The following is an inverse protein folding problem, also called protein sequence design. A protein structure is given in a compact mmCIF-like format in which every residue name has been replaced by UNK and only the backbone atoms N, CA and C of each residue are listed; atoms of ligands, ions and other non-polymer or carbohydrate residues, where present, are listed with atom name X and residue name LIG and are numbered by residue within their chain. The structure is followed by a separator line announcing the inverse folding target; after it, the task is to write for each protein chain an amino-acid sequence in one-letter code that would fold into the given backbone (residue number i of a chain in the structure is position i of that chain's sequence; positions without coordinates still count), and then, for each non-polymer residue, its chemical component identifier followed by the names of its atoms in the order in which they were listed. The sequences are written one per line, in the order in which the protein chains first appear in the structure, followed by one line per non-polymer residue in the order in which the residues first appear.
data_IF_085538521350
#
_entry.id   IF_085538521350
#
_cell.length_a   1.000
_cell.length_b   1.000
_cell.length_c   1.000
_cell.angle_alpha   90.00
_cell.angle_beta   90.00
_cell.angle_gamma   90.00
#
_symmetry.space_group_name_H-M   'P 1'
#
loop_
_entity.id
_entity.type
_entity.pdbx_description
1 polymer ?
#
# COMPACT_ATOMS: atom_id res chain seq x y z
N UNK A 1 -25.06 7.52 -4.63
CA UNK A 1 -23.90 8.12 -5.59
C UNK A 1 -22.71 7.24 -5.04
N UNK A 2 -22.09 6.72 -6.32
CA UNK A 2 -21.06 5.15 -6.44
C UNK A 2 -20.03 6.61 -5.51
N UNK A 3 -19.74 6.49 -4.53
CA UNK A 3 -18.62 6.94 -4.18
C UNK A 3 -17.01 6.10 -4.75
N UNK A 4 -16.55 6.49 -5.22
CA UNK A 4 -15.22 5.83 -6.31
C UNK A 4 -14.62 4.69 -5.06
N UNK A 5 -14.37 3.76 -5.42
CA UNK A 5 -14.25 2.53 -4.53
C UNK A 5 -12.74 2.90 -5.06
N UNK A 6 -12.04 3.49 -5.06
CA UNK A 6 -10.37 3.48 -6.15
C UNK A 6 -9.21 3.60 -5.34
N UNK A 7 -9.07 4.04 -3.94
CA UNK A 7 -7.72 3.71 -2.86
C UNK A 7 -7.55 2.04 -2.91
N UNK A 8 -8.67 1.10 -2.66
CA UNK A 8 -8.32 -0.37 -2.42
C UNK A 8 -7.39 -0.70 -4.14
N UNK A 9 -8.19 -0.29 -5.49
CA UNK A 9 -7.70 -1.09 -6.19
C UNK A 9 -6.55 0.04 -6.98
N UNK A 10 -6.21 1.24 -6.34
CA UNK A 10 -5.05 1.96 -6.63
C UNK A 10 -3.88 1.45 -5.95
N UNK A 11 -3.88 0.65 -4.46
CA UNK A 11 -3.04 0.15 -3.83
C UNK A 11 -2.33 -1.06 -3.90
N UNK A 12 -3.51 -1.50 -4.46
CA UNK A 12 -3.20 -3.42 -4.77
C UNK A 12 -2.45 -2.77 -6.62
N UNK A 13 -3.09 -2.15 -7.52
CA UNK A 13 -2.61 -1.91 -8.41
C UNK A 13 -0.70 -1.30 -8.20
N UNK A 14 -0.64 -0.33 -7.78
CA UNK A 14 0.77 0.12 -7.25
C UNK A 14 1.45 -1.00 -6.83
N UNK A 15 1.22 -1.89 -5.89
CA UNK A 15 1.47 -2.92 -5.27
C UNK A 15 2.42 -3.84 -6.47
N UNK A 16 1.48 -4.40 -7.31
CA UNK A 16 1.81 -5.04 -8.10
C UNK A 16 2.47 -4.60 -9.50
N UNK A 17 2.19 -3.87 -9.78
CA UNK A 17 3.21 -2.83 -10.74
C UNK A 17 4.58 -2.29 -10.01
N UNK A 18 4.36 -1.55 -9.18
CA UNK A 18 6.02 -1.12 -8.69
C UNK A 18 6.57 -2.30 -8.21
N UNK A 19 6.25 -3.32 -7.55
CA UNK A 19 7.06 -4.81 -6.93
C UNK A 19 7.44 -5.29 -8.08
N UNK A 20 6.51 -5.38 -8.93
CA UNK A 20 6.61 -6.43 -10.14
C UNK A 20 7.99 -5.61 -11.20
N UNK A 21 8.17 -4.47 -11.43
CA UNK A 21 9.07 -3.80 -12.64
C UNK A 21 9.92 -3.27 -11.24
N UNK A 22 10.15 -3.11 -10.38
CA UNK A 22 11.43 -2.99 -9.45
C UNK A 22 11.68 -4.70 -8.76
N UNK A 23 11.35 -5.59 -8.73
CA UNK A 23 11.86 -6.96 -8.49
C UNK A 23 12.26 -7.22 -9.67
N UNK A 24 11.89 -7.54 -11.21
CA UNK A 24 11.98 -7.81 -12.24
C UNK A 24 13.35 -7.02 -13.05
N UNK A 25 13.85 -6.12 -12.28
CA UNK A 25 14.84 -5.14 -12.72
C UNK A 25 15.92 -5.66 -11.84
N UNK A 26 17.06 -6.09 -12.86
CA UNK A 26 18.13 -6.78 -12.50
C UNK A 26 18.77 -5.29 -12.27
N UNK A 27 18.71 -4.10 -12.12
CA UNK A 27 19.11 -2.89 -11.66
C UNK A 27 18.63 -2.71 -10.09
N UNK A 28 17.78 -3.18 -9.58
CA UNK A 28 16.44 -3.63 -8.14
C UNK A 28 17.43 -4.50 -7.56
N UNK A 29 17.62 -5.92 -8.25
CA UNK A 29 18.61 -7.15 -7.37
C UNK A 29 19.91 -6.42 -6.94
N UNK A 30 20.31 -5.99 -7.76
CA UNK A 30 21.71 -4.80 -7.79
C UNK A 30 21.78 -4.13 -6.57
N UNK A 31 20.66 -3.36 -6.66
CA UNK A 31 20.66 -2.44 -5.26
C UNK A 31 19.81 -2.84 -3.86
N UNK A 32 18.96 -3.42 -3.98
CA UNK A 32 18.43 -4.20 -2.92
C UNK A 32 19.23 -5.08 -2.47
N UNK A 33 20.69 -5.48 -2.73
CA UNK A 33 21.82 -6.20 -2.63
C UNK A 33 22.69 -5.65 -1.52
N UNK A 34 23.22 -4.60 -2.25
CA UNK A 34 24.19 -3.43 -1.79
C UNK A 34 23.23 -2.29 -1.08
N UNK A 35 22.16 -1.37 -1.13
CA UNK A 35 21.71 -0.09 -0.57
C UNK A 35 20.68 -0.37 0.03
N UNK A 36 19.64 -0.64 -0.25
CA UNK A 36 18.07 -0.63 0.22
C UNK A 36 18.31 -1.86 1.63
N UNK A 37 18.64 -2.93 1.22
CA UNK A 37 18.93 -3.94 1.94
C UNK A 37 17.79 -5.63 1.67
N UNK A 38 17.61 -6.21 1.16
CA UNK A 38 16.92 -7.24 0.96
C UNK A 38 16.00 -6.97 2.00
N UNK A 39 16.02 -6.92 3.31
CA UNK A 39 15.47 -6.83 4.65
C UNK A 39 14.22 -5.97 4.61
N UNK A 40 14.64 -4.29 3.65
CA UNK A 40 13.90 -3.27 4.00
C UNK A 40 12.48 -3.19 3.05
N UNK A 41 13.14 -4.10 2.00
CA UNK A 41 11.74 -3.83 0.54
C UNK A 41 10.73 -5.17 1.08
N UNK A 42 11.76 -6.04 1.60
CA UNK A 42 10.47 -7.13 2.45
C UNK A 42 9.53 -6.55 3.52
N UNK A 43 10.44 -5.99 3.94
CA UNK A 43 9.27 -5.23 4.95
C UNK A 43 8.35 -4.32 4.25
N UNK A 44 8.76 -3.27 3.57
CA UNK A 44 7.86 -2.61 2.53
C UNK A 44 6.99 -3.10 2.28
N UNK A 45 7.14 -4.39 1.19
CA UNK A 45 6.38 -5.55 0.59
C UNK A 45 4.98 -5.61 1.96
N UNK A 46 5.20 -6.39 3.22
CA UNK A 46 4.93 -6.76 4.34
C UNK A 46 3.98 -5.38 4.71
N UNK A 47 4.53 -4.42 5.15
CA UNK A 47 3.90 -3.49 5.56
C UNK A 47 2.00 -2.81 4.65
N UNK A 48 2.75 -3.01 3.52
CA UNK A 48 1.89 -2.17 2.37
C UNK A 48 0.39 -3.04 2.34
N UNK A 49 1.39 -4.37 2.15
CA UNK A 49 -0.09 -5.39 1.78
C UNK A 49 -1.25 -5.54 3.45
N UNK A 50 -0.16 -5.31 4.54
CA UNK A 50 -1.07 -5.40 5.93
C UNK A 50 -2.10 -3.94 5.88
N UNK A 51 -1.56 -2.84 5.46
CA UNK A 51 -2.39 -1.60 5.26
C UNK A 51 -3.61 -2.13 4.42
N UNK A 52 -2.97 -2.60 3.01
CA UNK A 52 -4.14 -3.29 1.75
C UNK A 52 -5.16 -3.32 2.34
N UNK A 53 -4.72 -4.75 2.87
CA UNK A 53 -6.55 -5.40 3.59
C UNK A 53 -7.10 -4.74 4.80
N UNK A 54 -6.82 -3.41 4.81
CA UNK A 54 -7.68 -2.69 6.15
C UNK A 54 -8.41 -1.42 4.60
N UNK A 55 -7.96 -1.21 3.59
CA UNK A 55 -8.04 -0.06 2.59
C UNK A 55 -9.56 -0.04 2.19
N UNK A 56 -10.20 -0.95 1.88
CA UNK A 56 -11.39 -1.45 1.37
C UNK A 56 -12.47 -1.36 2.73
N UNK A 57 -12.55 -1.55 4.02
CA UNK A 57 -13.12 -1.36 5.25
C UNK A 57 -13.20 0.49 5.57
N UNK A 58 -11.40 0.83 5.48
CA UNK A 58 -11.47 2.21 5.69
C UNK A 58 -12.46 3.24 4.65
N UNK A 59 -12.37 2.54 3.46
CA UNK A 59 -13.17 3.35 2.47
C UNK A 59 -14.39 3.39 2.84
N UNK A 60 -15.08 2.55 3.01
CA UNK A 60 -16.69 2.26 3.42
C UNK A 60 -16.56 3.44 5.01
N UNK A 61 -15.65 3.35 5.65
CA UNK A 61 -16.08 3.70 6.75
C UNK A 61 -15.67 5.33 6.80
N UNK A 62 -14.80 5.68 5.92
CA UNK A 62 -14.00 6.85 5.46
C UNK A 62 -15.48 7.98 5.55
N UNK A 63 -16.74 8.10 4.79
CA UNK A 63 -17.91 8.60 4.49
C UNK A 63 -18.25 9.27 6.11
N UNK A 64 -18.89 8.46 7.31
CA UNK A 64 -19.16 9.11 8.16
C UNK A 64 -18.35 9.05 9.59
N UNK A 65 -16.83 8.66 9.31
CA UNK A 65 -15.37 8.89 10.15
C UNK A 65 -14.24 9.54 9.74
N UNK A 66 -14.03 11.16 9.96
CA UNK A 66 -12.67 12.10 9.65
C UNK A 66 -11.47 11.35 9.95
N UNK A 67 -11.93 10.54 10.81
CA UNK A 67 -10.50 10.05 11.52
C UNK A 67 -10.01 9.08 10.41
N UNK A 68 -10.54 8.04 9.81
CA UNK A 68 -10.89 6.92 9.26
C UNK A 68 -10.19 7.50 7.57
N UNK A 69 -10.71 8.83 7.09
CA UNK A 69 -10.30 9.57 6.23
C UNK A 69 -8.91 10.23 6.19
N UNK A 70 -8.54 10.83 7.43
CA UNK A 70 -7.00 11.02 7.61
C UNK A 70 -6.15 9.80 7.54
N UNK A 71 -6.26 8.82 7.87
CA UNK A 71 -5.78 7.68 7.95
C UNK A 71 -5.62 7.08 6.29
N UNK A 72 -6.56 7.21 5.72
CA UNK A 72 -6.37 6.98 4.12
C UNK A 72 -5.81 7.69 3.68
N UNK A 73 -5.59 9.02 4.08
CA UNK A 73 -5.23 10.12 3.27
C UNK A 73 -3.09 9.96 3.80
N UNK A 74 -3.01 10.16 4.98
CA UNK A 74 -1.48 9.43 5.10
C UNK A 74 -1.29 8.56 4.55
N UNK A 75 -2.14 7.23 4.99
CA UNK A 75 -1.45 6.09 3.85
C UNK A 75 -0.93 6.07 2.36
N UNK A 76 -1.83 7.01 2.05
CA UNK A 76 -1.57 7.14 0.24
C UNK A 76 -0.73 8.85 -0.06
N UNK A 77 -0.31 9.34 0.80
CA UNK A 77 0.93 9.91 0.93
C UNK A 77 1.61 9.15 1.42
N UNK A 78 2.16 8.01 2.27
CA UNK A 78 2.97 7.57 2.43
C UNK A 78 3.63 6.52 0.91
N UNK A 79 2.60 6.10 0.29
CA UNK A 79 2.46 5.34 -0.73
C UNK A 79 3.17 6.20 -1.90
N UNK A 80 2.69 7.87 -2.57
CA UNK A 80 3.40 8.03 -2.89
C UNK A 80 4.75 8.39 -2.63
N UNK A 81 5.17 8.67 -1.68
CA UNK A 81 6.81 9.10 -1.41
C UNK A 81 7.76 8.08 -1.57
N UNK A 82 7.04 7.11 -1.12
CA UNK A 82 7.57 5.33 -1.82
C UNK A 82 7.71 5.53 -3.26
N UNK A 83 7.00 5.85 -4.26
CA UNK A 83 7.05 5.64 -5.23
C UNK A 83 8.05 6.78 -6.26
N UNK A 84 8.04 8.08 -5.51
CA UNK A 84 9.12 8.35 -5.73
C UNK A 84 10.66 8.03 -5.21
N UNK A 85 10.35 7.58 -4.38
CA UNK A 85 12.03 6.90 -4.00
C UNK A 85 12.33 5.93 -4.81
N UNK A 86 11.30 5.31 -5.12
CA UNK A 86 11.48 3.60 -5.85
C UNK A 86 12.51 3.79 -7.47
N UNK A 87 11.18 4.93 -8.02
CA UNK A 87 11.56 5.31 -9.63
C UNK A 87 12.97 6.70 -9.21
N UNK A 88 13.64 6.77 -8.18
CA UNK A 88 14.91 7.47 -7.96
C UNK A 88 16.05 6.60 -8.26
N UNK A 89 15.47 5.79 -7.47
CA UNK A 89 16.18 4.41 -7.62
C UNK A 89 16.74 3.87 -8.82
N UNK A 90 15.73 3.70 -9.38
CA UNK A 90 15.40 3.12 -11.16
C UNK A 90 16.20 4.25 -11.85
N UNK A 91 16.37 5.40 -11.79
CA UNK A 91 17.17 6.55 -12.51
C UNK A 91 18.18 6.80 -11.87
N UNK A 92 18.72 6.35 -10.69
CA UNK A 92 20.11 6.64 -10.43
C UNK A 92 21.18 5.51 -10.76
N UNK A 93 20.57 3.90 -11.14
CA UNK A 93 20.85 2.65 -11.77
C UNK A 93 20.75 3.13 -13.22
N UNK A 94 20.02 4.14 -14.10
CA UNK A 94 20.26 4.11 -15.27
C UNK A 94 21.34 4.40 -15.62
N UNK A 95 21.34 5.46 -15.02
CA UNK A 95 22.74 6.71 -14.71
C UNK A 95 23.88 6.28 -14.29
N UNK A 96 24.50 4.87 -13.65
CA UNK A 96 25.39 4.10 -13.81
C UNK A 96 25.43 3.57 -14.63
N UNK A 97 24.62 2.85 -15.43
CA UNK A 97 25.04 1.52 -16.27
C UNK A 97 25.68 2.84 -17.80
N UNK A 98 25.07 3.92 -17.74
CA UNK A 98 25.67 4.69 -18.80
C UNK A 98 27.06 5.17 -18.13
N UNK A 99 27.19 5.47 -17.32
CA UNK A 99 28.58 6.13 -16.98
C UNK A 99 29.87 5.12 -16.20
N UNK A 100 29.94 4.34 -16.52
CA UNK A 100 30.75 2.83 -16.53
C UNK A 100 31.84 3.28 -15.92
N UNK A 101 32.54 3.96 -15.48
CA UNK A 101 33.76 4.53 -15.09
C UNK A 101 34.10 5.21 -13.59
N UNK A 102 32.90 5.94 -13.15
CA UNK A 102 33.00 6.63 -11.91
C UNK A 102 31.61 7.00 -11.63
N UNK A 103 31.55 6.64 -10.30
CA UNK A 103 30.51 6.75 -9.26
C UNK A 103 31.11 8.01 -8.16
N UNK A 104 30.82 9.49 -8.21
CA UNK A 104 30.92 10.33 -7.40
C UNK A 104 30.29 10.38 -6.29
N UNK A 105 30.89 10.71 -5.30
CA UNK A 105 30.53 10.41 -3.76
C UNK A 105 29.35 11.57 -3.70
N UNK A 106 28.95 12.77 -4.36
CA UNK A 106 27.62 13.30 -4.27
C UNK A 106 26.41 12.10 -4.26
N UNK A 107 26.51 10.92 -5.69
CA UNK A 107 25.76 10.13 -5.75
C UNK A 107 25.35 8.60 -4.58
N UNK A 108 26.49 8.57 -3.61
CA UNK A 108 26.74 7.55 -2.55
C UNK A 108 25.92 8.84 -1.02
N UNK A 109 26.29 9.82 -1.39
CA UNK A 109 25.27 10.56 -0.04
C UNK A 109 23.23 10.58 -0.46
N UNK A 110 23.15 10.46 -1.22
CA UNK A 110 22.18 10.40 -2.24
C UNK A 110 21.58 9.05 -2.52
N UNK A 111 22.24 7.71 -2.34
CA UNK A 111 21.89 6.67 -2.01
C UNK A 111 21.60 6.45 -0.27
N UNK A 112 22.27 7.05 0.71
CA UNK A 112 21.53 7.02 1.89
C UNK A 112 20.69 7.44 2.05
N UNK A 113 20.22 9.21 1.54
CA UNK A 113 19.05 9.75 1.96
C UNK A 113 17.95 9.03 1.67
N UNK A 114 17.96 8.39 0.41
CA UNK A 114 16.77 7.43 -0.18
C UNK A 114 16.72 6.00 0.56
N UNK A 115 17.78 5.50 1.50
CA UNK A 115 17.38 4.56 2.13
C UNK A 115 16.81 4.92 3.66
N UNK A 116 17.44 6.29 4.47
CA UNK A 116 16.69 6.51 5.51
C UNK A 116 15.50 6.96 4.96
N UNK A 117 14.86 7.45 4.25
CA UNK A 117 13.48 8.03 3.73
C UNK A 117 12.57 6.71 3.37
N UNK A 118 13.15 5.79 3.20
CA UNK A 118 12.26 4.45 2.59
C UNK A 118 11.57 4.00 3.78
N UNK A 119 12.75 3.98 5.37
CA UNK A 119 12.82 3.58 6.54
C UNK A 119 11.59 4.26 6.96
N UNK A 120 11.99 5.80 7.05
CA UNK A 120 10.22 6.44 7.48
C UNK A 120 9.15 6.21 6.48
N UNK A 121 9.69 5.80 5.36
CA UNK A 121 7.70 5.31 4.82
C UNK A 121 7.59 3.87 5.80
N UNK A 122 8.33 3.10 5.75
CA UNK A 122 7.98 1.42 6.57
C UNK A 122 7.11 1.48 7.81
N UNK A 123 8.17 2.53 8.70
CA UNK A 123 7.65 3.21 9.64
C UNK A 123 6.48 3.85 9.96
N UNK A 124 5.73 4.56 9.02
CA UNK A 124 5.17 5.51 8.70
C UNK A 124 3.83 4.25 8.59
N UNK A 125 3.71 3.70 7.45
CA UNK A 125 2.92 2.38 6.83
C UNK A 125 2.87 1.41 8.67
N UNK A 126 3.86 1.44 9.15
CA UNK A 126 3.37 0.41 10.43
C UNK A 126 2.77 0.99 11.60
N UNK A 127 3.35 2.38 11.49
CA UNK A 127 2.12 2.84 12.82
C UNK A 127 0.65 3.46 12.11
N UNK A 128 0.59 3.33 10.75
CA UNK A 128 -0.92 3.44 10.69
C UNK A 128 -1.42 1.91 10.55
N UNK A 129 -1.16 0.57 10.62
CA UNK A 129 -1.21 -0.07 10.66
C UNK A 129 -2.09 -1.00 12.25
N UNK A 130 -0.65 -0.31 13.39
CA UNK A 130 -1.20 -0.40 14.36
C UNK A 130 -2.42 0.38 15.07
N UNK A 131 -2.49 1.28 14.31
CA UNK A 131 -4.02 2.49 14.35
C UNK A 131 -5.46 1.51 14.23
N UNK A 132 -5.21 0.70 13.34
CA UNK A 132 -6.35 -0.16 13.29
C UNK A 132 -7.05 -0.17 14.05
N UNK A 133 -7.04 -0.84 15.28
CA UNK A 133 -7.55 -1.25 16.33
C UNK A 133 -8.56 0.03 16.75
N UNK A 134 -7.64 1.00 17.18
CA UNK A 134 -8.35 2.61 18.08
C UNK A 134 -9.79 2.74 16.77
N UNK A 135 -8.53 2.83 15.45
CA UNK A 135 -10.34 2.89 14.24
C UNK A 135 -11.19 1.97 13.80
N UNK A 136 -11.76 0.84 14.66
CA UNK A 136 -12.24 -0.16 14.26
C UNK A 136 -12.24 -0.42 13.04
N UNK A 137 -10.80 -0.92 12.25
CA UNK A 137 -10.64 -1.62 10.99
C UNK A 137 -10.70 -2.67 11.14
N UNK A 138 -11.29 -3.35 9.76
CA UNK A 138 -11.34 -4.71 10.12
C UNK A 138 -10.49 -4.83 8.40
N UNK A 139 -9.79 -6.06 9.28
CA UNK A 139 -9.31 -6.66 7.98
C UNK A 139 -10.43 -7.11 6.66
N UNK A 140 -10.84 -7.16 5.19
CA UNK A 140 -11.48 -7.59 4.72
C UNK A 140 -11.44 -8.75 4.24
N UNK A 141 -11.74 -10.29 5.76
CA UNK A 141 -12.28 -11.33 4.81
C UNK A 141 -13.07 -11.21 3.57
N UNK A 142 -12.56 -12.26 2.56
CA UNK A 142 -14.03 -12.55 1.35
C UNK A 142 -15.01 -12.91 1.61
N UNK A 143 -14.94 -13.83 3.11
CA UNK A 143 -15.72 -14.31 3.93
C UNK A 143 -17.07 -12.93 4.38
N UNK A 144 -16.55 -12.45 4.70
CA UNK A 144 -17.94 -11.47 5.64
C UNK A 144 -18.59 -10.50 4.64
N UNK A 145 -18.09 -10.43 3.13
CA UNK A 145 -19.54 -9.82 2.05
C UNK A 145 -20.43 -11.27 2.17
N UNK A 146 -20.63 -12.31 2.06
CA UNK A 146 -21.05 -13.25 2.14
C UNK A 146 -22.20 -13.42 3.56
N UNK A 147 -21.91 -12.18 4.58
CA UNK A 147 -22.80 -12.62 6.15
C UNK A 147 -23.56 -11.18 6.28
N UNK A 148 -22.88 -10.54 5.18
CA UNK A 148 -23.99 -9.19 5.07
C UNK A 148 -24.74 -9.41 4.04
N UNK A 149 -25.86 -10.45 4.92
CA UNK A 149 -27.17 -10.86 3.77
C UNK A 149 -27.59 -10.04 3.27
N UNK A 150 -28.83 -10.38 2.16
CA UNK A 150 -30.17 -9.90 1.83
C UNK A 150 -31.06 -10.35 2.37
N UNK A 151 -31.75 -9.62 3.31
CA UNK A 151 -33.37 -10.23 4.24
C UNK A 151 -33.91 -10.42 2.71
N UNK A 152 -34.06 -11.92 2.99
CA UNK A 152 -35.03 -12.68 2.08
C UNK A 152 -36.58 -12.18 2.75
N UNK A 153 -37.53 -11.09 2.21
CA UNK A 153 -38.89 -11.20 2.28
C UNK A 153 -39.91 -12.20 2.26
N UNK A 154 -39.79 -12.57 3.44
CA UNK A 154 -40.52 -14.17 3.73
C UNK A 154 -42.06 -13.91 3.25
N UNK A 155 -42.63 -13.73 2.08
CA UNK A 155 -43.86 -13.31 1.62
C UNK A 155 -45.35 -14.77 2.24
N UNK A 156 -45.82 -14.08 3.24
CA UNK A 156 -47.08 -15.37 4.21
C UNK A 156 -47.99 -14.43 3.41
N UNK A 157 -48.18 -15.46 2.22
CA UNK A 157 -49.64 -15.22 1.74
C UNK A 157 -50.77 -16.44 2.30
N UNK A 158 -51.73 -15.69 3.43
CA UNK A 158 -52.63 -15.90 4.34
C UNK A 158 -53.66 -17.25 3.42
N UNK A 159 -53.58 -18.43 4.43
CA UNK A 159 -54.82 -19.36 3.74
C UNK A 159 -56.24 -18.27 4.08
N UNK A 160 -56.41 -18.57 3.16
CA UNK A 160 -58.16 -18.34 3.11
C UNK A 160 -59.49 -19.95 3.36
N UNK A 161 -59.77 -19.92 4.15
CA UNK A 161 -60.78 -20.52 4.34
C UNK A 161 -62.17 -20.50 3.38
N UNK A 162 -62.48 -21.14 3.03
CA UNK A 162 -64.06 -21.68 2.31
C UNK A 162 -63.99 -22.63 1.87
#
# INVERSE_FOLDING_TARGET
MAGALVGGAFLSGFINVVFDRFLSSEAANLIIGKKLGPDLVERLRISLHAAEALVDDAEYKQLDNPSVKDWLNSLRDAVYVADDLLDSVLTIEATRKEVRSFWPISFLKRDREIVDKMEDVVRRINFLEKQKDFLGLEKTTKRNFLSWRIPSTSLVEAKKDR
#
